data_IF_462125242744
#
_entry.id   IF_462125242744
#
_cell.length_a   1.000
_cell.length_b   1.000
_cell.length_c   1.000
_cell.angle_alpha   90.00
_cell.angle_beta   90.00
_cell.angle_gamma   90.00
#
_symmetry.space_group_name_H-M   'P 1'
#
loop_
_entity.id
_entity.type
_entity.pdbx_description
1 polymer ?
#
# COMPACT_ATOMS: atom_id res chain seq x y z
N UNK A 1 -3.22 -14.70 -13.78
CA UNK A 1 -4.45 -13.83 -13.24
C UNK A 1 -5.70 -14.74 -14.03
N UNK A 2 -6.80 -14.60 -13.14
CA UNK A 2 -7.67 -14.85 -13.83
C UNK A 2 -8.72 -14.13 -14.02
N UNK A 3 -8.85 -13.06 -13.34
CA UNK A 3 -9.18 -11.86 -13.40
C UNK A 3 -8.36 -10.61 -13.48
N UNK A 4 -8.26 -10.65 -14.55
CA UNK A 4 -7.56 -9.26 -14.24
C UNK A 4 -7.84 -7.62 -14.47
N UNK A 5 -9.19 -7.53 -14.83
CA UNK A 5 -10.16 -6.77 -14.42
C UNK A 5 -10.07 -6.53 -12.63
N UNK A 6 -10.09 -7.00 -11.85
CA UNK A 6 -10.25 -7.36 -10.37
C UNK A 6 -8.84 -6.35 -10.20
N UNK A 7 -7.88 -7.31 -10.45
CA UNK A 7 -6.38 -6.46 -10.52
C UNK A 7 -6.59 -4.78 -10.91
N UNK A 8 -6.98 -4.46 -11.77
CA UNK A 8 -6.55 -3.44 -12.28
C UNK A 8 -7.10 -2.81 -11.71
N UNK A 9 -8.63 -2.55 -11.19
CA UNK A 9 -9.27 -2.09 -10.27
C UNK A 9 -8.84 -1.67 -8.74
N UNK A 10 -8.19 -2.59 -8.70
CA UNK A 10 -7.37 -2.23 -6.64
C UNK A 10 -6.21 -1.80 -7.35
N UNK A 11 -5.45 -2.00 -8.46
CA UNK A 11 -4.45 -0.95 -8.96
C UNK A 11 -4.85 0.51 -8.72
N UNK A 12 -5.58 0.46 -9.06
CA UNK A 12 -6.37 1.95 -9.19
C UNK A 12 -6.41 2.77 -7.74
N UNK A 13 -7.24 2.01 -6.92
CA UNK A 13 -7.25 2.03 -5.56
C UNK A 13 -5.46 2.35 -4.89
N UNK A 14 -5.18 1.37 -5.33
CA UNK A 14 -3.09 1.57 -4.62
C UNK A 14 -2.86 3.16 -4.99
N UNK A 15 -2.71 3.16 -6.33
CA UNK A 15 -2.30 4.74 -6.60
C UNK A 15 -2.88 5.64 -6.42
N UNK A 16 -4.64 5.48 -6.26
CA UNK A 16 -5.04 6.91 -5.46
C UNK A 16 -4.34 7.12 -3.78
N UNK A 17 -4.03 5.73 -3.33
CA UNK A 17 -3.81 5.98 -1.59
C UNK A 17 -2.30 6.28 -2.02
N UNK A 18 -1.20 5.79 -2.66
CA UNK A 18 -0.03 6.58 -2.59
C UNK A 18 -0.22 7.99 -3.00
N UNK A 19 -0.97 8.42 -4.20
CA UNK A 19 -0.71 9.50 -4.29
C UNK A 19 -1.24 10.79 -3.09
N UNK A 20 -2.22 10.43 -2.77
CA UNK A 20 -2.92 10.67 -1.31
C UNK A 20 -1.86 10.81 -0.55
N UNK A 21 -1.04 9.71 -0.10
CA UNK A 21 0.23 9.75 1.12
C UNK A 21 1.16 10.57 0.82
N UNK A 22 1.53 10.65 -0.81
CA UNK A 22 2.62 11.77 -1.38
C UNK A 22 1.91 13.22 -0.80
N UNK A 23 0.90 13.43 -1.21
CA UNK A 23 0.27 14.77 -0.52
C UNK A 23 0.24 14.93 1.09
N UNK A 24 0.38 14.06 1.72
CA UNK A 24 0.14 14.24 3.13
C UNK A 24 1.92 14.37 3.44
N UNK A 25 2.52 13.72 3.04
CA UNK A 25 3.83 13.52 3.42
C UNK A 25 4.84 15.22 2.84
N UNK A 26 4.40 15.53 1.46
CA UNK A 26 5.13 16.67 1.10
C UNK A 26 4.65 17.63 1.75
N UNK A 27 3.32 17.76 2.61
CA UNK A 27 2.86 18.80 3.11
C UNK A 27 3.54 18.96 4.75
N UNK A 28 3.49 17.58 5.09
CA UNK A 28 4.77 18.09 6.54
C UNK A 28 6.42 17.67 5.92
N UNK A 29 6.67 17.76 4.72
CA UNK A 29 7.83 18.14 4.84
C UNK A 29 8.03 19.60 3.95
N UNK A 30 7.08 20.23 4.19
CA UNK A 30 7.19 21.97 3.43
C UNK A 30 6.67 22.68 4.52
N UNK A 31 6.46 21.86 6.12
CA UNK A 31 6.84 23.14 7.21
C UNK A 31 8.04 23.32 7.87
N UNK A 32 8.00 24.32 8.42
CA UNK A 32 9.18 25.11 8.94
C UNK A 32 10.05 23.95 10.01
N UNK A 33 9.41 23.56 10.46
CA UNK A 33 9.38 22.64 11.77
C UNK A 33 9.31 21.58 11.70
N UNK A 34 9.71 20.51 11.46
CA UNK A 34 9.00 19.13 11.75
C UNK A 34 9.23 18.83 13.21
N UNK A 35 8.06 18.35 13.91
CA UNK A 35 8.15 17.64 14.95
C UNK A 35 7.69 16.30 15.22
N UNK A 36 7.90 15.91 16.19
CA UNK A 36 7.83 14.51 16.44
C UNK A 36 6.22 14.18 16.41
N UNK A 37 5.38 15.03 16.64
CA UNK A 37 3.96 15.05 16.86
C UNK A 37 3.81 15.19 15.57
N UNK A 38 4.34 15.83 14.47
CA UNK A 38 3.67 16.16 13.26
C UNK A 38 3.94 14.40 12.43
N UNK A 39 5.09 14.12 13.11
CA UNK A 39 5.47 12.40 12.40
C UNK A 39 4.00 11.53 12.71
N UNK A 40 4.06 11.60 14.04
CA UNK A 40 3.06 11.15 14.44
C UNK A 40 1.73 11.29 13.96
N UNK A 41 1.32 12.49 13.75
CA UNK A 41 0.05 12.49 13.02
C UNK A 41 0.19 12.16 11.75
N UNK A 42 1.27 12.02 10.72
CA UNK A 42 1.28 11.91 9.72
C UNK A 42 1.34 10.31 9.69
N UNK A 43 2.01 9.75 10.46
CA UNK A 43 1.87 8.19 10.89
C UNK A 43 0.27 7.09 10.75
N UNK A 44 -0.33 8.22 11.89
CA UNK A 44 -1.53 8.07 12.17
C UNK A 44 -2.73 8.41 11.01
N UNK A 45 -2.35 9.21 9.29
CA UNK A 45 -3.11 9.72 9.08
C UNK A 45 -3.83 8.15 8.02
N UNK A 46 -5.06 8.51 7.73
CA UNK A 46 -6.03 7.24 6.76
C UNK A 46 -5.33 6.82 5.93
N UNK A 47 -4.33 8.15 5.13
CA UNK A 47 -3.72 7.82 3.73
C UNK A 47 -2.87 6.92 3.86
N UNK A 48 -2.04 6.86 4.80
CA UNK A 48 -0.94 5.70 4.72
C UNK A 48 -1.13 4.88 5.37
N UNK A 49 -2.04 4.81 6.57
CA UNK A 49 -2.70 3.46 6.91
C UNK A 49 -3.63 2.66 5.76
N UNK A 50 -4.39 3.24 4.62
CA UNK A 50 -4.61 2.59 3.61
C UNK A 50 -3.65 2.34 2.84
N UNK A 51 -2.35 2.90 2.33
CA UNK A 51 -1.54 2.78 1.57
C UNK A 51 -0.91 0.91 2.01
N UNK A 52 -0.59 1.17 3.44
CA UNK A 52 -0.02 0.01 4.02
C UNK A 52 -1.00 -0.96 3.87
N UNK A 53 -2.36 -0.71 4.29
CA UNK A 53 -3.42 -2.11 3.99
C UNK A 53 -3.10 -2.47 2.59
N UNK A 54 -3.11 -1.79 1.25
CA UNK A 54 -3.28 -2.02 -0.13
C UNK A 54 -1.68 -2.66 0.05
N UNK A 55 -0.29 -2.82 0.78
CA UNK A 55 0.52 -3.14 0.36
C UNK A 55 0.86 -4.52 1.32
N UNK A 56 -0.26 -4.93 2.04
CA UNK A 56 -0.06 -6.40 2.85
C UNK A 56 -1.07 -6.98 2.32
N UNK A 57 -2.33 -6.74 1.74
CA UNK A 57 -2.89 -7.04 0.81
C UNK A 57 -2.13 -7.49 -0.90
N UNK A 58 -1.43 -6.77 -1.13
CA UNK A 58 -0.90 -7.22 -2.53
C UNK A 58 0.08 -8.20 -2.15
N UNK A 59 0.87 -8.10 -0.79
CA UNK A 59 2.24 -9.51 -0.64
C UNK A 59 1.22 -10.79 -0.28
N UNK A 60 0.17 -10.66 0.34
CA UNK A 60 -0.88 -11.61 0.84
C UNK A 60 -1.32 -12.14 -0.39
N UNK A 61 -1.61 -11.85 -1.69
CA UNK A 61 -1.98 -12.10 -3.16
C UNK A 61 -0.76 -13.02 -3.43
N UNK A 62 0.32 -12.43 -3.48
CA UNK A 62 1.58 -12.47 -4.29
C UNK A 62 1.96 -14.11 -3.74
N UNK A 63 1.95 -14.02 -2.24
CA UNK A 63 2.21 -14.98 -1.74
C UNK A 63 1.09 -16.62 -1.79
N UNK A 64 -0.27 -15.96 -2.08
CA UNK A 64 -1.12 -16.91 -2.18
C UNK A 64 -1.00 -17.79 -3.93
N UNK A 65 -0.57 -16.49 -4.60
CA UNK A 65 -0.50 -17.08 -6.14
C UNK A 65 1.03 -17.93 -6.25
N UNK A 66 2.01 -17.47 -5.47
CA UNK A 66 3.35 -18.91 -5.19
C UNK A 66 3.14 -19.89 -4.49
N UNK A 67 2.27 -20.17 -3.64
CA UNK A 67 1.63 -21.15 -3.21
C UNK A 67 0.68 -22.09 -4.43
N UNK A 68 0.44 -21.55 -4.96
CA UNK A 68 -0.90 -22.05 -5.68
C UNK A 68 -0.26 -22.64 -7.25
N UNK A 69 1.01 -22.20 -7.33
CA UNK A 69 1.97 -22.25 -8.81
C UNK A 69 2.72 -23.23 -8.37
N UNK A 70 3.22 -23.53 -7.09
CA UNK A 70 4.28 -24.09 -6.84
C UNK A 70 4.04 -25.59 -6.78
N UNK A 71 5.11 -26.85 -7.74
CA UNK A 71 4.63 -27.71 -8.15
C UNK A 71 4.53 -28.37 -7.60
N UNK A 72 4.08 -29.59 -7.66
CA UNK A 72 3.64 -30.25 -6.07
C UNK A 72 4.62 -31.36 -6.01
N UNK A 73 5.64 -31.84 -6.75
CA UNK A 73 6.96 -32.40 -7.13
C UNK A 73 8.08 -31.47 -5.93
N UNK A 74 7.85 -30.25 -5.57
CA UNK A 74 8.45 -29.33 -4.73
C UNK A 74 8.96 -30.40 -2.95
N UNK A 75 7.80 -31.01 -3.02
CA UNK A 75 7.80 -31.77 -1.81
C UNK A 75 8.88 -32.61 -1.14
#
# INVERSE_FOLDING_TARGET
MEHPERYQAFIRVVERDAQDSLAAIEIVLAQPIISSQLIDNLNASIHLRALLTDLFLIDEIIKAHQIAEEPASAN
#
